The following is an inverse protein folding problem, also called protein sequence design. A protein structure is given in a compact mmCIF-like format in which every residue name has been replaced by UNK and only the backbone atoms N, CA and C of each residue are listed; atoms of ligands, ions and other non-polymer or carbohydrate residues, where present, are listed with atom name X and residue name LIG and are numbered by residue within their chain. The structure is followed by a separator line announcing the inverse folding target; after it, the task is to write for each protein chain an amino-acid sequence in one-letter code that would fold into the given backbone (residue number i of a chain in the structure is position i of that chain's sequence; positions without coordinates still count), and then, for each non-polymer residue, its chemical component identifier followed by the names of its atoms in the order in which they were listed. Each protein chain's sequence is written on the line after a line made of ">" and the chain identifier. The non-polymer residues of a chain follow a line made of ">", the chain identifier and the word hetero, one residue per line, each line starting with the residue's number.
data_IF_077802590379
#
_entry.id   IF_077802590379
#
_cell.length_a   1.000
_cell.length_b   1.000
_cell.length_c   1.000
_cell.angle_alpha   90.00
_cell.angle_beta   90.00
_cell.angle_gamma   90.00
#
_symmetry.space_group_name_H-M   'P 1'
#
loop_
_entity.id
_entity.type
_entity.pdbx_description
1 polymer ?
#
# COMPACT_ATOMS: atom_id res chain seq x y z
N UNK A 1 6.12 14.90 7.98
CA UNK A 1 5.24 13.62 7.23
C UNK A 1 4.72 13.90 6.14
N UNK A 2 3.26 14.67 6.67
CA UNK A 2 2.64 15.03 5.34
C UNK A 2 3.09 16.02 4.69
N UNK A 3 3.46 17.07 4.21
CA UNK A 3 4.29 17.69 3.81
C UNK A 3 5.19 17.25 3.01
N UNK A 4 6.12 16.17 3.18
CA UNK A 4 6.92 15.34 2.43
C UNK A 4 5.93 14.25 1.02
N UNK A 5 4.73 14.18 2.41
CA UNK A 5 3.75 13.21 1.34
C UNK A 5 3.27 14.20 0.09
N UNK A 6 2.85 14.84 0.45
CA UNK A 6 1.89 16.00 -0.46
C UNK A 6 2.94 16.64 -1.79
N UNK A 7 4.71 16.21 -1.45
CA UNK A 7 5.24 17.18 -2.38
C UNK A 7 6.13 15.56 -3.39
N UNK A 8 5.55 14.58 -3.19
CA UNK A 8 5.82 13.10 -3.19
C UNK A 8 4.53 12.73 -4.34
N UNK A 9 5.25 12.64 -5.82
CA UNK A 9 4.35 11.99 -6.79
C UNK A 9 4.50 10.50 -7.09
N UNK A 10 5.29 10.04 -6.68
CA UNK A 10 5.37 8.41 -6.74
C UNK A 10 5.16 7.88 -5.06
N UNK A 11 4.62 7.22 -4.70
CA UNK A 11 4.75 6.38 -3.51
C UNK A 11 4.89 4.81 -3.16
N UNK A 12 5.91 4.20 -2.28
CA UNK A 12 6.13 3.17 -2.85
C UNK A 12 6.30 2.79 -0.63
N UNK A 13 4.87 1.70 -0.59
CA UNK A 13 5.11 1.38 0.72
C UNK A 13 5.45 -0.28 0.57
N UNK A 14 6.43 -0.52 1.78
CA UNK A 14 6.43 -1.97 1.55
C UNK A 14 6.33 -2.90 2.87
N UNK A 15 5.73 -3.12 3.40
CA UNK A 15 5.59 -4.34 4.71
C UNK A 15 5.56 -5.60 4.70
N UNK A 16 5.99 -5.98 5.94
CA UNK A 16 5.16 -7.65 6.50
C UNK A 16 3.71 -7.56 6.49
N UNK A 17 2.87 -8.35 6.04
CA UNK A 17 1.98 -8.45 7.58
C UNK A 17 2.22 -9.30 8.91
N UNK A 18 1.36 -8.33 9.62
CA UNK A 18 1.97 -8.77 11.04
C UNK A 18 0.40 -9.09 11.33
N UNK A 19 0.06 -10.26 12.51
CA UNK A 19 -1.15 -10.31 13.13
C UNK A 19 -2.32 -9.53 12.12
N UNK A 20 -2.13 -10.24 10.98
CA UNK A 20 -3.33 -10.00 10.31
C UNK A 20 -3.26 -8.18 9.65
N UNK A 21 -2.69 -7.25 10.19
CA UNK A 21 -2.62 -5.80 10.14
C UNK A 21 -1.16 -5.50 9.72
N UNK A 22 -0.69 -4.34 9.49
CA UNK A 22 -0.06 -3.57 9.22
C UNK A 22 1.32 -3.05 9.97
N UNK A 23 2.43 -3.39 10.73
CA UNK A 23 3.15 -2.38 11.24
C UNK A 23 2.91 -1.54 12.17
N UNK A 24 2.84 -1.61 13.38
CA UNK A 24 2.40 0.14 13.92
C UNK A 24 3.33 1.45 13.43
N UNK A 25 4.66 0.96 13.27
CA UNK A 25 5.31 2.42 12.76
C UNK A 25 4.72 2.90 11.27
N UNK A 26 4.29 1.53 10.64
CA UNK A 26 3.93 1.98 8.97
C UNK A 26 2.35 2.70 9.36
N UNK A 27 1.24 2.16 10.86
CA UNK A 27 -0.06 2.91 11.03
C UNK A 27 0.35 4.54 11.48
N UNK A 28 1.32 4.48 12.49
CA UNK A 28 1.66 5.91 12.36
C UNK A 28 2.04 6.82 11.72
N UNK A 29 3.19 6.65 10.93
CA UNK A 29 3.03 7.02 9.55
C UNK A 29 1.85 7.62 8.49
N UNK A 30 1.22 6.28 8.35
CA UNK A 30 0.15 6.61 7.60
C UNK A 30 -1.09 7.75 8.41
N UNK A 31 -1.10 7.45 9.88
CA UNK A 31 -1.55 8.71 10.36
C UNK A 31 -1.23 10.12 10.36
N UNK A 32 -0.18 9.93 10.44
CA UNK A 32 0.75 11.61 9.74
C UNK A 32 0.03 12.05 8.39
N UNK A 33 -0.13 10.98 7.95
CA UNK A 33 -0.54 11.55 6.67
C UNK A 33 -2.35 11.77 6.32
N UNK A 34 -2.82 11.57 6.93
CA UNK A 34 -4.39 11.68 6.89
C UNK A 34 -4.77 12.80 8.25
N UNK A 35 -4.77 14.08 7.26
CA UNK A 35 -4.71 14.84 7.85
C UNK A 35 -6.02 16.56 6.98
N UNK A 36 -6.87 16.98 7.76
CA UNK A 36 -8.13 17.82 7.29
C UNK A 36 -7.59 18.53 6.68
N UNK A 37 -7.78 19.16 5.57
CA UNK A 37 -7.89 20.66 5.17
C UNK A 37 -6.28 21.02 4.32
N UNK A 38 -5.34 19.15 4.47
CA UNK A 38 -4.74 18.73 3.78
C UNK A 38 -4.40 17.81 3.07
N UNK A 39 -4.63 16.85 3.45
CA UNK A 39 -5.11 15.26 2.28
C UNK A 39 -6.40 14.97 2.17
N UNK A 40 -7.23 15.39 2.99
CA UNK A 40 -8.32 15.44 2.70
C UNK A 40 -9.37 16.43 2.94
N UNK A 41 -10.71 16.85 2.35
CA UNK A 41 -11.47 17.67 3.36
C UNK A 41 -12.92 17.50 3.75
N UNK A 42 -13.73 18.04 4.08
CA UNK A 42 -15.40 17.89 4.44
C UNK A 42 -15.80 18.47 3.71
N UNK A 43 -17.09 17.67 3.23
CA UNK A 43 -18.19 18.94 2.62
C UNK A 43 -19.42 18.43 2.84
N UNK A 44 -20.30 19.11 2.32
CA UNK A 44 -21.59 18.58 2.64
C UNK A 44 -22.05 17.38 2.33
N UNK A 45 -21.50 16.57 1.04
CA UNK A 45 -21.50 14.76 1.20
C UNK A 45 -20.86 13.81 1.57
N UNK A 46 -19.89 14.70 2.55
CA UNK A 46 -18.76 13.75 3.22
C UNK A 46 -17.11 14.39 2.87
N UNK A 47 -16.32 13.61 3.13
CA UNK A 47 -14.76 13.69 2.89
C UNK A 47 -14.94 13.56 1.58
N UNK A 48 -14.02 14.24 0.92
CA UNK A 48 -13.00 14.47 -0.10
C UNK A 48 -11.56 13.83 -0.47
N UNK A 49 -10.79 13.41 -1.43
CA UNK A 49 -9.57 13.35 -0.63
C UNK A 49 -8.50 14.34 -1.44
N UNK A 50 -7.84 14.79 -1.56
CA UNK A 50 -6.79 16.01 -1.88
C UNK A 50 -5.60 15.74 -2.65
N UNK A 51 -5.08 14.39 -2.02
CA UNK A 51 -3.91 13.83 -2.44
C UNK A 51 -4.02 13.24 -4.07
N UNK A 52 -4.63 14.32 -4.79
CA UNK A 52 -4.48 13.80 -6.04
C UNK A 52 -3.32 13.62 -7.12
N UNK A 53 -3.94 12.61 -8.21
CA UNK A 53 -2.64 13.01 -8.88
C UNK A 53 -1.05 11.87 -9.08
N UNK A 54 -0.78 11.14 -7.90
CA UNK A 54 -0.15 10.76 -7.21
C UNK A 54 -0.10 8.63 -7.19
N UNK A 55 1.15 8.38 -7.76
CA UNK A 55 0.31 6.88 -8.11
C UNK A 55 1.47 6.22 -7.03
N UNK A 56 0.46 4.97 -6.98
CA UNK A 56 1.31 4.01 -5.51
C UNK A 56 1.61 2.80 -5.80
N UNK A 57 2.45 2.18 -5.77
CA UNK A 57 2.47 0.78 -5.38
C UNK A 57 2.70 0.67 -3.66
N UNK A 58 2.21 -0.79 -3.54
CA UNK A 58 2.08 -1.21 -2.34
C UNK A 58 2.41 -3.01 -2.41
N UNK A 59 3.80 -2.83 -1.19
CA UNK A 59 4.74 -4.08 -1.58
C UNK A 59 4.32 -4.97 0.03
N UNK A 60 3.59 -6.25 -0.31
CA UNK A 60 3.58 -6.82 1.00
C UNK A 60 3.89 -8.08 0.79
N UNK A 61 4.73 -8.82 1.36
CA UNK A 61 4.62 -10.45 2.28
C UNK A 61 3.90 -10.84 3.18
N UNK A 62 3.18 -11.95 3.04
CA UNK A 62 2.79 -12.53 4.00
C UNK A 62 3.15 -14.40 4.16
N UNK A 63 3.06 -15.00 5.30
CA UNK A 63 3.37 -16.39 5.47
C UNK A 63 2.36 -17.31 4.83
N UNK A 64 0.96 -16.19 4.84
CA UNK A 64 -0.13 -17.17 4.11
C UNK A 64 -0.66 -16.71 2.96
N UNK A 65 -1.55 -17.59 1.75
CA UNK A 65 -2.40 -17.12 0.76
C UNK A 65 -3.30 -15.70 1.37
N UNK A 66 -3.82 -14.43 0.89
CA UNK A 66 -4.54 -13.92 1.53
C UNK A 66 -5.30 -13.37 0.20
N UNK A 67 -4.41 -13.88 -0.76
CA UNK A 67 -5.04 -13.08 -2.71
C UNK A 67 -5.39 -11.38 -1.95
N UNK A 68 -4.77 -10.36 -1.37
CA UNK A 68 -5.47 -9.41 -1.23
C UNK A 68 -7.09 -9.04 -0.59
N UNK A 69 -7.05 -9.78 0.19
CA UNK A 69 -8.54 -10.09 1.16
C UNK A 69 -7.72 -9.82 2.53
N UNK A 70 -6.32 -9.69 2.81
CA UNK A 70 -6.24 -9.13 4.40
C UNK A 70 -6.49 -7.56 5.07
N UNK A 71 -6.84 -7.94 5.91
CA UNK A 71 -6.96 -6.64 6.65
C UNK A 71 -5.58 -5.52 6.20
N UNK A 72 -4.65 -5.64 6.31
CA UNK A 72 -3.46 -4.68 5.81
C UNK A 72 -3.24 -4.14 4.30
N UNK A 73 -3.71 -4.61 3.47
CA UNK A 73 -3.73 -4.58 2.30
C UNK A 73 -5.04 -4.16 1.94
N UNK A 74 -5.96 -3.82 2.61
CA UNK A 74 -7.60 -3.41 2.06
C UNK A 74 -7.76 -1.82 3.10
N UNK A 75 -6.61 -2.03 4.24
CA UNK A 75 -7.03 -0.57 5.16
C UNK A 75 -5.65 0.38 4.20
N UNK A 76 -4.59 -0.14 3.73
CA UNK A 76 -3.75 0.99 2.73
C UNK A 76 -4.21 1.31 1.67
N UNK A 77 -4.79 0.52 1.17
CA UNK A 77 -5.74 0.85 -0.36
C UNK A 77 -7.20 1.68 -0.11
N UNK A 78 -7.45 1.21 0.70
CA UNK A 78 -8.94 2.34 1.44
C UNK A 78 -8.85 3.78 1.76
N UNK A 79 -7.31 3.79 2.31
CA UNK A 79 -6.77 4.84 3.04
C UNK A 79 -6.02 5.66 1.80
N UNK A 80 -5.64 5.57 1.12
CA UNK A 80 -4.76 6.18 -0.12
C UNK A 80 -5.63 6.27 -1.27
N UNK A 81 -6.78 5.41 -1.28
CA UNK A 81 -7.95 6.04 -1.55
C UNK A 81 -8.99 6.87 -1.48
N UNK A 82 -9.11 7.02 -0.36
CA UNK A 82 -10.05 7.96 1.02
C UNK A 82 -9.25 9.47 0.75
N UNK A 83 -7.49 9.09 0.80
CA UNK A 83 -6.83 10.85 0.53
C UNK A 83 -6.61 11.25 -1.10
N UNK A 84 -7.49 10.19 -2.02
CA UNK A 84 -7.57 10.53 -3.59
C UNK A 84 -6.60 9.70 -4.37
N UNK A 85 -5.41 9.17 -3.86
CA UNK A 85 -4.63 8.45 -4.84
C UNK A 85 -5.47 6.99 -5.43
N UNK A 86 -5.91 7.11 -6.56
CA UNK A 86 -6.52 6.24 -6.87
C UNK A 86 -6.06 5.15 -7.77
N UNK A 87 -4.25 5.33 -8.39
CA UNK A 87 -3.78 4.67 -8.77
C UNK A 87 -3.24 3.78 -7.89
N UNK A 88 -3.25 2.80 -7.43
CA UNK A 88 -2.18 2.05 -6.77
C UNK A 88 -2.31 0.31 -6.88
N UNK A 89 -1.15 0.46 -7.73
CA UNK A 89 -0.56 -1.22 -8.03
C UNK A 89 0.11 -1.76 -6.82
N UNK A 90 0.52 -3.01 -6.65
CA UNK A 90 -0.27 -4.19 -5.60
C UNK A 90 1.09 -5.57 -6.26
N UNK A 91 1.64 -5.99 -5.13
CA UNK A 91 2.54 -7.19 -5.48
C UNK A 91 2.73 -7.93 -4.01
N UNK A 92 2.12 -9.09 -4.08
CA UNK A 92 2.07 -9.48 -3.05
C UNK A 92 3.29 -10.62 -2.94
N UNK A 93 3.92 -11.25 -1.99
CA UNK A 93 4.75 -12.06 -1.41
C UNK A 93 4.30 -12.77 -0.65
N UNK A 94 3.56 -13.97 -1.12
CA UNK A 94 2.18 -14.94 -0.14
C UNK A 94 2.64 -16.42 -0.02
N UNK A 95 2.30 -16.93 0.72
CA UNK A 95 2.37 -18.40 0.79
C UNK A 95 3.74 -19.01 1.38
N UNK A 96 4.95 -18.41 1.53
CA UNK A 96 6.33 -19.29 1.82
C UNK A 96 6.44 -19.93 2.77
N UNK A 97 6.04 -19.30 3.81
CA UNK A 97 5.60 -20.04 5.17
C UNK A 97 5.04 -21.40 4.95
N UNK A 98 4.10 -20.94 4.49
CA UNK A 98 3.01 -22.78 3.93
C UNK A 98 3.97 -23.98 2.74
N UNK A 99 4.37 -23.22 2.33
CA UNK A 99 5.29 -23.82 1.27
C UNK A 99 6.87 -23.36 0.98
N UNK A 100 7.16 -23.57 1.92
CA UNK A 100 8.91 -23.02 1.46
C UNK A 100 9.55 -23.88 0.77
N UNK A 101 9.31 -24.98 0.26
CA UNK A 101 9.95 -25.50 -1.37
C UNK A 101 9.91 -24.08 -2.58
N UNK A 102 8.47 -24.06 -2.44
CA UNK A 102 8.09 -22.95 -3.30
C UNK A 102 8.96 -21.27 -3.42
N UNK A 103 9.78 -20.83 -2.88
CA UNK A 103 10.15 -19.70 -2.28
C UNK A 103 10.72 -19.30 -3.47
N UNK A 104 11.79 -19.73 -4.39
CA UNK A 104 12.58 -19.50 -5.14
C UNK A 104 11.07 -18.76 -6.54
N UNK A 105 10.57 -19.92 -6.51
CA UNK A 105 9.18 -19.36 -7.70
C UNK A 105 8.67 -18.30 -7.46
N UNK A 106 7.98 -18.04 -5.87
CA UNK A 106 7.18 -17.12 -5.53
C UNK A 106 8.01 -15.88 -5.00
N UNK A 107 9.68 -15.74 -5.26
CA UNK A 107 10.15 -14.72 -5.29
C UNK A 107 10.48 -14.30 -6.47
N UNK A 108 10.78 -15.07 -7.33
CA UNK A 108 10.93 -14.70 -8.79
C UNK A 108 9.75 -14.32 -9.35
N UNK A 109 8.38 -14.82 -9.08
CA UNK A 109 7.74 -13.97 -10.13
C UNK A 109 7.46 -12.34 -9.62
N UNK A 110 7.48 -12.29 -7.74
CA UNK A 110 7.09 -11.09 -7.10
C UNK A 110 8.27 -10.03 -7.64
N UNK A 111 9.68 -10.48 -8.23
CA UNK A 111 10.74 -9.83 -8.65
C UNK A 111 9.92 -9.15 -10.27
N UNK A 112 10.07 -10.17 -10.92
CA UNK A 112 9.19 -10.31 -12.19
C UNK A 112 8.11 -8.90 -12.22
N UNK A 113 6.82 -8.73 -11.51
CA UNK A 113 6.14 -8.31 -11.76
C UNK A 113 6.37 -6.92 -11.16
N UNK A 114 7.34 -7.10 -10.05
CA UNK A 114 8.51 -5.57 -9.63
C UNK A 114 9.16 -4.66 -10.82
N UNK A 115 10.09 -5.62 -11.56
CA UNK A 115 10.52 -4.96 -12.68
C UNK A 115 9.26 -4.52 -13.78
N UNK A 116 8.78 -5.11 -13.99
CA UNK A 116 7.68 -5.13 -15.10
C UNK A 116 6.68 -3.30 -14.52
N UNK A 117 6.35 -3.17 -13.12
CA UNK A 117 5.90 -2.31 -12.68
C UNK A 117 6.79 -1.32 -12.63
N UNK A 118 8.12 -0.94 -12.20
CA UNK A 118 9.19 -0.34 -12.40
C UNK A 118 9.01 0.52 -13.59
N UNK A 119 9.24 -0.19 -14.63
CA UNK A 119 9.12 -0.13 -16.48
C UNK A 119 7.97 1.45 -16.96
N UNK A 120 6.82 1.48 -15.36
CA UNK A 120 5.57 1.94 -16.57
C UNK A 120 5.27 2.72 -15.16
N UNK A 121 6.06 2.94 -13.47
CA UNK A 121 5.96 3.56 -12.62
C UNK A 121 6.77 5.19 -12.75
#
# INVERSE_FOLDING_TARGET
>A
MTQQFLDTDKLVIANPLWNLGLPSKLKNWLDTICVAGKTFKYTDHGPVGLATGKNAVHIQSAGGNYAGHDFATQYISGLLTFLGVTTVQKIAIEGIDYAPERHDEIMSAAITDAKQIAEKF
#
